data_IF_808754593892
#
_entry.id   IF_808754593892
#
_cell.length_a   1.000
_cell.length_b   1.000
_cell.length_c   1.000
_cell.angle_alpha   90.00
_cell.angle_beta   90.00
_cell.angle_gamma   90.00
#
_symmetry.space_group_name_H-M   'P 1'
#
loop_
_entity.id
_entity.type
_entity.pdbx_description
1 polymer ?
#
# COMPACT_ATOMS: atom_id res chain seq x y z
N UNK A 1 -9.73 17.50 4.83
CA UNK A 1 -9.86 17.01 6.56
C UNK A 1 -8.85 18.10 6.74
N UNK A 2 -9.09 18.24 8.52
CA UNK A 2 -8.49 19.54 8.36
C UNK A 2 -7.05 18.79 9.71
N UNK A 3 -5.84 19.75 9.76
CA UNK A 3 -4.26 19.16 10.25
C UNK A 3 -4.38 20.50 11.71
N UNK A 4 -3.90 19.99 12.51
CA UNK A 4 -3.61 21.05 13.52
C UNK A 4 -2.91 20.80 14.15
N UNK A 5 -1.90 21.74 14.23
CA UNK A 5 -0.51 21.54 15.29
C UNK A 5 -0.59 22.22 16.53
N UNK A 6 -0.41 21.38 17.76
CA UNK A 6 -0.96 21.88 18.62
C UNK A 6 0.16 21.25 19.42
N UNK A 7 0.50 22.60 21.29
CA UNK A 7 1.57 22.51 22.01
C UNK A 7 1.05 21.89 23.17
N UNK A 8 1.46 21.32 24.19
CA UNK A 8 1.26 20.22 25.36
C UNK A 8 1.79 21.72 26.60
N UNK A 9 0.36 22.21 27.18
CA UNK A 9 1.24 23.28 28.37
C UNK A 9 2.07 22.97 29.45
N UNK A 10 2.01 21.78 29.61
CA UNK A 10 2.82 21.28 30.54
C UNK A 10 4.55 20.93 30.55
N UNK A 11 4.23 20.70 29.36
CA UNK A 11 5.89 20.14 28.85
C UNK A 11 6.82 20.57 27.68
N UNK A 12 5.65 21.46 26.84
CA UNK A 12 5.99 22.19 25.75
C UNK A 12 5.99 21.30 24.59
N UNK A 13 5.64 20.10 24.53
CA UNK A 13 5.68 19.39 22.99
C UNK A 13 5.20 19.57 22.65
N UNK A 14 5.21 19.47 20.97
CA UNK A 14 4.60 19.75 19.56
C UNK A 14 4.06 18.56 18.87
N UNK A 15 2.81 18.35 18.33
CA UNK A 15 1.99 17.49 17.65
C UNK A 15 1.34 18.21 16.39
N UNK A 16 1.07 17.21 15.56
CA UNK A 16 0.03 17.41 14.61
C UNK A 16 -1.89 16.24 14.78
N UNK A 17 -2.52 16.91 15.21
CA UNK A 17 -3.53 16.30 15.41
C UNK A 17 -4.51 16.14 13.96
N UNK A 18 -4.98 14.80 13.56
CA UNK A 18 -6.23 15.16 12.43
C UNK A 18 -7.67 15.20 13.01
N UNK A 19 -8.20 16.19 12.39
CA UNK A 19 -9.64 16.50 12.95
C UNK A 19 -9.76 17.65 13.83
N UNK A 20 -10.75 17.21 14.24
CA UNK A 20 -11.09 17.80 15.91
C UNK A 20 -11.85 16.95 16.84
N UNK A 21 -10.75 16.24 17.35
CA UNK A 21 -11.51 15.09 18.28
C UNK A 21 -11.40 16.17 19.87
N UNK A 22 -12.17 15.07 20.95
CA UNK A 22 -12.52 15.89 22.17
C UNK A 22 -11.24 16.21 22.82
N UNK A 23 -10.37 14.77 22.53
CA UNK A 23 -8.93 14.51 23.43
C UNK A 23 -7.77 14.48 22.64
N UNK A 24 -7.33 15.05 22.82
CA UNK A 24 -5.58 14.39 22.63
C UNK A 24 -4.26 14.41 23.18
N UNK A 25 -3.63 13.29 23.06
CA UNK A 25 -2.28 12.71 24.50
C UNK A 25 -1.23 13.30 23.78
N UNK A 26 -0.09 14.08 24.90
CA UNK A 26 1.00 14.58 24.58
C UNK A 26 1.55 13.60 24.38
N UNK A 27 2.61 13.33 23.18
CA UNK A 27 3.68 12.23 22.86
C UNK A 27 4.85 12.56 23.76
N UNK A 28 5.09 13.06 24.54
CA UNK A 28 6.35 13.45 25.30
C UNK A 28 5.68 13.06 26.93
N UNK A 29 4.75 13.39 27.21
CA UNK A 29 4.57 13.05 29.01
C UNK A 29 3.49 12.71 29.02
N UNK A 30 2.53 12.22 27.71
CA UNK A 30 1.90 11.06 27.69
C UNK A 30 0.19 11.82 28.47
N UNK A 31 0.65 12.89 28.99
CA UNK A 31 -0.96 13.54 29.58
C UNK A 31 -1.64 13.92 28.61
N UNK A 32 -3.05 13.54 28.65
CA UNK A 32 -4.48 13.71 27.71
C UNK A 32 -5.06 15.08 28.17
N UNK A 33 -4.96 15.91 27.20
CA UNK A 33 -5.52 17.02 26.94
C UNK A 33 -7.47 17.27 26.48
N UNK A 34 -8.01 17.98 26.70
CA UNK A 34 -9.25 18.72 25.61
C UNK A 34 -8.52 19.55 24.45
N UNK A 35 -8.83 18.52 23.37
CA UNK A 35 -8.31 19.37 22.56
C UNK A 35 -8.94 20.85 22.26
N UNK A 36 -10.14 21.44 22.68
CA UNK A 36 -10.94 22.81 22.04
C UNK A 36 -10.06 23.43 23.41
N UNK A 37 -8.96 22.97 24.73
CA UNK A 37 -8.54 24.08 25.51
C UNK A 37 -6.72 23.93 24.65
N UNK A 38 -6.20 22.70 23.84
CA UNK A 38 -4.58 22.89 23.95
C UNK A 38 -4.56 24.13 22.80
N UNK A 39 -3.48 25.27 22.99
CA UNK A 39 -2.46 25.89 21.78
C UNK A 39 -2.58 25.19 20.58
N UNK A 40 -3.54 25.63 19.81
CA UNK A 40 -3.50 25.48 18.16
C UNK A 40 -2.81 26.55 18.06
N UNK A 41 -1.69 26.18 17.10
CA UNK A 41 -0.32 27.16 16.26
C UNK A 41 -0.76 27.34 14.76
N UNK A 42 -1.37 26.39 14.24
CA UNK A 42 -1.31 26.82 12.90
C UNK A 42 -2.79 25.43 12.47
N UNK A 43 -4.07 25.69 11.62
CA UNK A 43 -4.95 25.12 11.57
C UNK A 43 -4.41 24.56 9.93
N UNK A 44 -4.72 23.32 9.26
CA UNK A 44 -4.14 23.75 7.23
C UNK A 44 -5.14 22.46 6.69
N UNK A 45 -5.42 21.85 5.96
CA UNK A 45 -6.41 21.38 5.16
C UNK A 45 -5.46 20.11 4.35
N UNK A 46 -3.96 20.59 4.94
CA UNK A 46 -2.75 20.05 4.34
C UNK A 46 -1.68 19.19 5.13
N UNK A 47 -1.73 17.57 5.06
CA UNK A 47 -1.05 17.35 6.53
C UNK A 47 0.58 17.93 6.54
N UNK A 48 0.96 17.96 5.18
CA UNK A 48 2.51 18.11 4.90
C UNK A 48 2.76 19.62 5.76
N UNK A 49 2.00 20.42 5.00
CA UNK A 49 2.37 21.23 5.60
C UNK A 49 1.86 21.86 7.17
N UNK A 50 1.18 21.20 7.81
CA UNK A 50 1.06 20.72 9.36
C UNK A 50 2.56 19.90 9.85
N UNK A 51 2.62 19.18 9.06
CA UNK A 51 4.20 18.40 9.32
C UNK A 51 5.39 19.37 9.36
N UNK A 52 5.25 20.12 8.24
CA UNK A 52 6.74 21.25 8.10
C UNK A 52 6.21 22.70 9.20
N UNK A 53 5.53 22.91 9.32
CA UNK A 53 5.19 23.96 10.29
C UNK A 53 5.58 23.60 12.02
N UNK A 54 4.94 22.12 12.09
CA UNK A 54 5.86 21.93 13.36
C UNK A 54 7.58 21.31 13.54
N UNK A 55 8.10 21.00 12.11
CA UNK A 55 9.18 20.87 12.14
C UNK A 55 10.53 22.08 12.19
N UNK A 56 9.46 23.18 11.59
CA UNK A 56 10.00 24.91 11.29
C UNK A 56 10.03 25.39 12.90
N UNK A 57 9.36 24.57 13.97
CA UNK A 57 8.63 25.42 15.10
C UNK A 57 9.88 24.91 16.08
N UNK A 58 10.16 23.74 15.79
CA UNK A 58 11.21 22.90 16.71
C UNK A 58 12.58 23.22 16.41
N UNK A 59 13.08 23.57 14.93
CA UNK A 59 14.02 23.95 14.59
C UNK A 59 14.38 25.25 15.31
N UNK A 60 13.58 26.20 15.08
CA UNK A 60 13.96 27.89 15.94
C UNK A 60 14.03 27.33 17.18
N UNK A 61 12.70 26.34 17.65
CA UNK A 61 12.95 26.41 19.56
C UNK A 61 14.96 25.71 19.64
N UNK A 62 15.52 24.92 18.97
CA UNK A 62 16.27 24.28 18.82
C UNK A 62 17.72 25.25 18.40
N UNK A 63 17.39 26.15 17.82
CA UNK A 63 18.49 27.19 17.48
C UNK A 63 18.87 27.32 15.85
N UNK A 64 18.01 26.32 15.05
CA UNK A 64 18.49 25.67 13.60
C UNK A 64 17.62 26.19 12.90
N UNK A 65 16.69 27.37 13.18
CA UNK A 65 16.15 28.00 12.11
C UNK A 65 16.93 28.30 11.16
N UNK A 66 17.31 28.98 10.72
CA UNK A 66 18.24 29.47 9.18
C UNK A 66 18.51 27.67 8.72
N UNK A 67 19.37 27.02 9.13
CA UNK A 67 19.10 25.78 8.39
C UNK A 67 17.88 24.74 8.15
N UNK A 68 16.89 24.90 9.07
CA UNK A 68 15.88 24.34 8.67
C UNK A 68 15.54 24.99 7.04
N UNK A 69 14.96 26.64 6.89
CA UNK A 69 15.02 27.36 6.29
C UNK A 69 15.57 27.47 4.28
N UNK A 70 17.04 26.88 4.67
CA UNK A 70 17.84 26.09 3.48
C UNK A 70 17.31 24.82 3.11
N UNK A 71 16.64 24.09 3.83
CA UNK A 71 15.88 22.85 3.23
C UNK A 71 14.59 23.14 2.02
N UNK A 72 14.43 21.76 1.51
CA UNK A 72 13.48 21.36 0.86
C UNK A 72 12.26 21.63 1.05
N UNK A 73 10.89 21.87 1.07
CA UNK A 73 9.73 21.44 1.59
C UNK A 73 9.39 20.09 2.27
N UNK A 74 8.50 19.84 2.98
CA UNK A 74 8.56 18.67 3.44
C UNK A 74 7.88 17.43 2.20
N UNK A 75 7.39 17.61 1.49
CA UNK A 75 7.24 16.68 0.48
C UNK A 75 8.10 16.91 -0.55
N UNK A 76 8.86 17.28 -1.00
CA UNK A 76 10.49 17.62 -1.62
C UNK A 76 11.55 16.09 -1.02
N UNK A 77 11.61 16.60 0.32
CA UNK A 77 12.20 15.61 1.20
C UNK A 77 11.65 14.35 1.45
N UNK A 78 10.57 13.83 1.55
CA UNK A 78 9.98 12.56 1.34
C UNK A 78 10.49 11.88 -0.04
N UNK A 79 10.39 12.35 -0.89
CA UNK A 79 11.28 11.80 -2.39
C UNK A 79 12.29 11.33 -2.33
N UNK A 80 13.03 12.39 -1.74
CA UNK A 80 14.37 12.27 -1.50
C UNK A 80 15.06 11.20 -0.41
N UNK A 81 14.11 10.98 0.88
CA UNK A 81 13.94 9.72 1.75
C UNK A 81 13.84 8.02 1.09
N UNK A 82 12.84 8.15 0.13
CA UNK A 82 12.21 6.89 -0.67
C UNK A 82 13.29 6.74 -1.59
N UNK A 83 13.92 7.72 -2.21
CA UNK A 83 15.44 7.26 -2.83
C UNK A 83 16.25 7.21 -2.32
N UNK A 84 16.73 7.05 -1.15
CA UNK A 84 17.50 7.27 0.14
C UNK A 84 17.90 5.77 -0.10
N UNK A 85 18.58 4.80 -0.06
CA UNK A 85 18.90 3.24 0.17
C UNK A 85 19.68 2.73 -1.25
N UNK A 86 19.31 1.23 -0.90
CA UNK A 86 19.67 0.64 -1.98
C UNK A 86 18.01 0.44 -2.78
N UNK A 87 18.30 0.78 -4.06
CA UNK A 87 16.79 0.13 -5.02
C UNK A 87 16.57 -1.06 -4.58
N UNK A 88 15.12 -1.67 -4.83
CA UNK A 88 14.79 -2.78 -4.90
C UNK A 88 15.65 -3.68 -5.40
N UNK A 89 15.93 -3.24 -7.04
CA UNK A 89 16.65 -4.18 -8.01
C UNK A 89 18.05 -4.37 -7.13
N UNK A 90 18.78 -3.52 -6.64
CA UNK A 90 19.67 -3.73 -5.96
C UNK A 90 20.06 -4.17 -4.65
N UNK A 91 19.02 -4.58 -3.82
CA UNK A 91 18.42 -5.09 -2.74
C UNK A 91 18.49 -6.23 -3.24
N UNK A 92 17.66 -6.84 -4.28
CA UNK A 92 17.30 -8.25 -4.85
C UNK A 92 18.26 -8.96 -5.51
N UNK A 93 19.64 -8.23 -6.04
CA UNK A 93 20.47 -8.47 -6.71
C UNK A 93 21.38 -8.82 -5.14
N UNK A 94 22.03 -8.30 -4.02
CA UNK A 94 22.98 -8.75 -3.31
C UNK A 94 22.37 -9.87 -2.20
N UNK A 95 20.91 -9.95 -2.40
CA UNK A 95 20.21 -11.11 -2.13
C UNK A 95 20.61 -12.18 -2.81
N UNK A 96 21.22 -12.61 -4.16
CA UNK A 96 21.59 -13.39 -4.75
C UNK A 96 20.11 -13.64 -6.17
N UNK A 97 19.83 -12.83 -6.48
CA UNK A 97 18.29 -12.77 -7.03
C UNK A 97 19.00 -11.83 -8.25
N UNK A 98 18.71 -13.10 -9.46
CA UNK A 98 18.91 -12.13 -10.86
C UNK A 98 17.96 -11.66 -11.30
N UNK A 99 17.82 -10.38 -11.10
CA UNK A 99 16.95 -9.39 -11.22
C UNK A 99 16.62 -9.65 -13.00
N UNK A 100 17.84 -9.19 -13.72
CA UNK A 100 17.65 -9.69 -15.34
C UNK A 100 17.17 -10.28 -15.77
N UNK A 101 17.75 -11.76 -15.51
CA UNK A 101 16.97 -12.92 -15.94
C UNK A 101 15.88 -13.05 -15.77
N UNK A 102 15.20 -12.57 -14.23
CA UNK A 102 13.95 -12.76 -14.06
C UNK A 102 12.84 -11.90 -14.84
N UNK A 103 13.22 -10.54 -15.22
CA UNK A 103 12.97 -9.58 -16.19
C UNK A 103 12.66 -10.27 -17.74
N UNK A 104 13.91 -11.00 -18.24
CA UNK A 104 13.65 -11.71 -19.28
C UNK A 104 12.95 -12.70 -19.40
N UNK A 105 12.72 -13.17 -18.18
CA UNK A 105 11.59 -14.75 -17.98
C UNK A 105 10.25 -14.15 -18.19
N UNK A 106 9.83 -13.12 -17.69
CA UNK A 106 8.57 -12.39 -17.96
C UNK A 106 8.03 -11.91 -19.72
N UNK A 107 9.05 -11.08 -19.80
CA UNK A 107 9.14 -10.34 -21.51
C UNK A 107 9.08 -11.81 -22.08
N UNK A 108 9.75 -12.46 -22.15
CA UNK A 108 9.33 -14.25 -22.82
C UNK A 108 8.42 -14.49 -22.57
N UNK A 109 7.28 -14.66 -21.65
CA UNK A 109 6.36 -15.14 -21.34
C UNK A 109 5.25 -14.56 -21.53
N UNK A 110 5.18 -12.85 -21.24
CA UNK A 110 4.59 -11.97 -22.06
C UNK A 110 4.59 -12.25 -23.65
N UNK A 111 5.42 -11.91 -24.38
CA UNK A 111 5.75 -12.28 -26.07
C UNK A 111 5.14 -13.33 -26.45
N UNK A 112 5.90 -14.56 -25.41
CA UNK A 112 5.60 -16.28 -26.10
C UNK A 112 3.85 -16.35 -26.03
N UNK A 113 2.97 -14.80 -26.11
CA UNK A 113 1.12 -15.77 -26.59
C UNK A 113 1.08 -17.10 -25.61
N UNK A 114 2.06 -17.74 -24.81
CA UNK A 114 1.28 -19.07 -24.16
C UNK A 114 0.12 -19.08 -24.14
N UNK A 115 -0.37 -20.66 -24.63
CA UNK A 115 -1.53 -21.14 -24.25
C UNK A 115 -1.30 -21.51 -23.08
N UNK A 116 -2.09 -21.15 -22.07
CA UNK A 116 -2.20 -21.26 -20.59
C UNK A 116 -2.03 -22.48 -20.34
N UNK A 117 -0.93 -22.31 -18.82
CA UNK A 117 -0.99 -24.17 -18.78
C UNK A 117 -2.53 -24.50 -18.34
N UNK A 118 -2.67 -26.00 -17.95
CA UNK A 118 -3.91 -26.42 -18.10
C UNK A 118 -4.60 -25.68 -16.86
N UNK A 119 -3.58 -25.51 -15.43
CA UNK A 119 -3.73 -24.86 -14.32
C UNK A 119 -3.97 -23.95 -14.01
N UNK A 120 -3.18 -22.72 -14.66
CA UNK A 120 -3.13 -21.58 -14.91
C UNK A 120 -4.82 -20.93 -15.89
N UNK A 121 -4.83 -21.76 -16.85
CA UNK A 121 -6.52 -21.47 -17.74
C UNK A 121 -7.51 -21.83 -16.54
N UNK A 122 -7.01 -22.31 -15.93
CA UNK A 122 -8.47 -22.16 -15.20
C UNK A 122 -8.57 -21.04 -14.15
N UNK A 123 -7.63 -20.61 -13.86
CA UNK A 123 -7.21 -19.72 -12.59
C UNK A 123 -7.59 -18.28 -13.09
N UNK A 124 -7.23 -18.44 -14.65
CA UNK A 124 -7.03 -17.17 -15.19
C UNK A 124 -8.72 -16.89 -15.64
N UNK A 125 -9.37 -17.87 -16.12
CA UNK A 125 -11.26 -17.59 -16.25
C UNK A 125 -11.36 -17.71 -15.04
N UNK A 126 -11.16 -18.04 -13.71
CA UNK A 126 -11.73 -17.79 -12.24
C UNK A 126 -11.13 -15.78 -11.92
N UNK A 127 -9.71 -15.60 -12.90
CA UNK A 127 -9.86 -14.02 -12.28
C UNK A 127 -10.27 -12.82 -13.35
N UNK A 128 -10.64 -13.39 -14.66
CA UNK A 128 -10.84 -12.51 -15.41
C UNK A 128 -12.35 -12.75 -15.89
N UNK A 129 -12.89 -13.58 -15.77
CA UNK A 129 -14.64 -13.87 -15.78
C UNK A 129 -15.41 -13.76 -14.67
N UNK A 130 -16.27 -12.53 -14.86
CA UNK A 130 -17.08 -11.80 -13.13
C UNK A 130 -18.12 -12.85 -12.84
N UNK A 131 -18.03 -13.98 -12.16
CA UNK A 131 -18.41 -15.09 -11.26
C UNK A 131 -18.71 -16.12 -12.40
N UNK A 132 -18.07 -16.91 -12.91
CA UNK A 132 -17.95 -17.53 -14.30
C UNK A 132 -19.24 -18.86 -13.58
N UNK A 133 -19.71 -19.27 -14.04
CA UNK A 133 -19.69 -20.73 -14.32
C UNK A 133 -18.88 -21.87 -14.38
N UNK A 134 -19.07 -22.91 -14.15
CA UNK A 134 -18.13 -24.16 -14.23
C UNK A 134 -17.77 -24.25 -15.58
N UNK A 135 -19.64 -24.12 -16.15
CA UNK A 135 -19.28 -24.01 -17.53
C UNK A 135 -18.77 -23.42 -18.78
N UNK A 136 -18.43 -21.69 -18.27
CA UNK A 136 -17.75 -20.78 -18.81
C UNK A 136 -16.58 -20.85 -18.41
N UNK A 137 -15.78 -21.73 -17.27
CA UNK A 137 -14.69 -21.89 -17.03
C UNK A 137 -14.20 -23.03 -18.23
N UNK A 138 -14.59 -23.97 -18.51
CA UNK A 138 -14.75 -24.69 -19.49
C UNK A 138 -14.67 -24.80 -20.90
N UNK A 139 -15.39 -23.34 -20.89
CA UNK A 139 -15.33 -23.13 -22.56
C UNK A 139 -14.11 -22.25 -22.65
N UNK A 140 -13.80 -21.27 -21.33
CA UNK A 140 -12.32 -20.81 -21.87
C UNK A 140 -11.20 -21.46 -21.43
N UNK A 141 -11.04 -22.24 -20.68
CA UNK A 141 -9.62 -23.23 -20.67
C UNK A 141 -9.65 -24.13 -21.75
N UNK A 142 -10.67 -24.38 -22.89
CA UNK A 142 -10.68 -25.51 -24.22
C UNK A 142 -10.25 -24.67 -25.22
N UNK A 143 -10.38 -22.81 -24.92
CA UNK A 143 -10.15 -22.41 -26.11
C UNK A 143 -8.10 -21.93 -25.93
N UNK A 144 -7.81 -22.54 -24.82
CA UNK A 144 -6.53 -22.95 -24.59
C UNK A 144 -5.93 -24.11 -24.63
N UNK A 145 -6.81 -25.50 -25.04
CA UNK A 145 -6.45 -26.54 -25.33
C UNK A 145 -6.86 -27.51 -23.79
N UNK A 146 -7.60 -27.01 -22.74
CA UNK A 146 -7.47 -28.38 -21.63
C UNK A 146 -8.48 -28.46 -21.79
N UNK A 147 -8.76 -30.08 -21.44
CA UNK A 147 -10.10 -30.69 -21.56
C UNK A 147 -11.05 -30.12 -20.40
N UNK A 148 -12.26 -30.38 -20.30
CA UNK A 148 -13.50 -30.41 -18.87
C UNK A 148 -13.29 -31.10 -18.23
N UNK A 149 -12.92 -32.39 -17.83
CA UNK A 149 -12.81 -33.39 -17.32
C UNK A 149 -11.41 -33.05 -16.24
N UNK A 150 -10.62 -32.36 -16.65
CA UNK A 150 -9.31 -31.55 -15.96
C UNK A 150 -9.61 -30.07 -15.24
N UNK A 151 -10.71 -29.30 -16.03
CA UNK A 151 -11.34 -28.21 -15.14
C UNK A 151 -12.19 -28.36 -13.88
N UNK A 152 -12.66 -29.89 -14.32
CA UNK A 152 -13.90 -30.40 -12.96
C UNK A 152 -12.92 -30.76 -11.76
N UNK A 153 -11.64 -31.73 -12.03
CA UNK A 153 -10.90 -31.85 -11.21
C UNK A 153 -10.22 -31.02 -10.28
N UNK A 154 -9.99 -29.77 -11.27
CA UNK A 154 -9.23 -28.83 -10.82
C UNK A 154 -9.82 -27.80 -10.20
N UNK A 155 -11.41 -27.22 -10.25
CA UNK A 155 -12.25 -26.78 -9.51
C UNK A 155 -12.40 -27.27 -8.12
N UNK A 156 -12.73 -28.72 -8.13
CA UNK A 156 -13.25 -29.70 -6.97
C UNK A 156 -12.10 -29.55 -5.99
N UNK A 157 -10.79 -30.00 -6.43
CA UNK A 157 -9.79 -29.37 -5.47
C UNK A 157 -9.57 -27.96 -5.10
N UNK A 158 -9.49 -26.95 -5.80
CA UNK A 158 -9.69 -25.55 -5.35
C UNK A 158 -10.58 -25.80 -4.00
N UNK A 159 -11.73 -25.79 -4.60
CA UNK A 159 -13.32 -26.08 -3.75
C UNK A 159 -12.65 -26.91 -2.43
N UNK A 160 -12.40 -27.80 -2.60
CA UNK A 160 -11.35 -28.41 -0.97
C UNK A 160 -10.88 -27.56 -0.44
N UNK A 161 -9.57 -27.03 -1.12
CA UNK A 161 -8.37 -25.76 -0.29
C UNK A 161 -9.50 -24.91 0.68
N UNK A 162 -11.01 -24.80 0.03
CA UNK A 162 -11.33 -23.13 0.02
C UNK A 162 -10.65 -21.87 -0.35
N UNK A 163 -10.24 -22.37 -1.83
CA UNK A 163 -9.48 -21.24 -2.83
C UNK A 163 -10.49 -20.87 -3.62
N UNK A 164 -11.72 -21.33 -3.59
CA UNK A 164 -12.84 -21.23 -4.23
C UNK A 164 -13.94 -21.12 -3.89
N UNK A 165 -14.46 -20.00 -3.91
CA UNK A 165 -16.39 -19.99 -3.69
C UNK A 165 -17.04 -20.08 -4.76
N UNK A 166 -18.49 -20.89 -4.10
CA UNK A 166 -19.72 -20.62 -5.53
C UNK A 166 -20.69 -20.15 -5.04
N UNK A 167 -21.17 -18.92 -5.34
CA UNK A 167 -22.18 -18.34 -5.22
C UNK A 167 -23.57 -18.04 -6.17
N UNK A 168 -25.03 -18.48 -5.88
CA UNK A 168 -25.86 -18.38 -6.78
C UNK A 168 -25.14 -18.95 -8.01
N UNK A 169 -24.13 -20.09 -8.02
CA UNK A 169 -24.40 -20.89 -9.66
C UNK A 169 -22.49 -20.11 -10.11
N UNK A 170 -22.30 -18.75 -9.44
CA UNK A 170 -21.08 -18.18 -9.70
C UNK A 170 -19.76 -18.53 -8.94
N UNK A 171 -18.59 -19.05 -9.99
CA UNK A 171 -17.39 -19.06 -9.15
C UNK A 171 -16.46 -17.90 -9.05
N UNK A 172 -16.09 -17.33 -7.53
CA UNK A 172 -15.14 -17.00 -7.15
C UNK A 172 -13.58 -17.24 -6.37
N UNK A 173 -12.65 -16.57 -7.20
CA UNK A 173 -11.45 -17.22 -6.21
C UNK A 173 -11.43 -15.93 -4.76
N UNK A 174 -10.98 -16.72 -3.55
CA UNK A 174 -10.62 -15.85 -2.87
C UNK A 174 -9.24 -15.63 -2.12
#
# INVERSE_FOLDING_TARGET
MTYAVVGCSDCGALWVVEGRPDTSGCPRCEKRHQFSKLRTFVETDDEDHAREVRASMLANRAGHGEAFAELEDFTTLGDFAEDAGMSDEEFLDSAGVDTEEVLAVEERVEQSGRSLGKREAVRTALRELDEPTESEVKAFAAEHGVGGDYVERALQKLRRAGDVTETDGGLRLL
#
